data_IF_814469229157
#
_entry.id   IF_814469229157
#
_cell.length_a   1.000
_cell.length_b   1.000
_cell.length_c   1.000
_cell.angle_alpha   90.00
_cell.angle_beta   90.00
_cell.angle_gamma   90.00
#
_symmetry.space_group_name_H-M   'P 1'
#
loop_
_entity.id
_entity.type
_entity.pdbx_description
1 polymer ?
#
# COMPACT_ATOMS: atom_id res chain seq x y z
N UNK A 1 -43.48 22.54 -3.18
CA UNK A 1 -41.88 22.76 -3.54
C UNK A 1 -41.56 23.36 -4.35
N UNK A 2 -40.77 24.91 -4.33
CA UNK A 2 -40.65 25.27 -5.58
C UNK A 2 -39.03 24.87 -6.37
N UNK A 3 -39.59 24.64 -7.63
CA UNK A 3 -38.50 23.88 -8.49
C UNK A 3 -37.26 25.12 -8.43
N UNK A 4 -36.36 24.33 -7.82
CA UNK A 4 -35.39 25.57 -8.05
C UNK A 4 -34.00 24.31 -8.64
N UNK A 5 -33.22 25.08 -10.16
CA UNK A 5 -32.12 23.94 -10.38
C UNK A 5 -31.22 23.69 -9.85
N UNK A 6 -31.12 24.16 -8.27
CA UNK A 6 -29.97 24.22 -7.38
C UNK A 6 -30.39 22.59 -6.44
N UNK A 7 -31.77 22.24 -6.48
CA UNK A 7 -32.13 21.42 -6.01
C UNK A 7 -32.35 20.14 -6.69
N UNK A 8 -32.66 20.21 -7.93
CA UNK A 8 -32.43 19.06 -8.96
C UNK A 8 -31.04 18.77 -9.28
N UNK A 9 -30.01 19.70 -9.59
CA UNK A 9 -28.90 19.22 -10.44
C UNK A 9 -27.86 18.51 -9.42
N UNK A 10 -28.43 18.12 -8.42
CA UNK A 10 -27.22 17.87 -7.17
C UNK A 10 -27.83 16.42 -6.74
N UNK A 11 -28.39 15.57 -7.41
CA UNK A 11 -29.07 14.24 -7.03
C UNK A 11 -27.89 13.58 -6.76
N UNK A 12 -26.47 13.81 -7.14
CA UNK A 12 -25.46 12.72 -6.75
C UNK A 12 -25.51 13.13 -4.85
N UNK A 13 -25.42 14.44 -4.76
CA UNK A 13 -25.57 15.20 -3.41
C UNK A 13 -26.20 14.71 -2.47
N UNK A 14 -27.38 15.31 -2.76
CA UNK A 14 -28.74 14.36 -2.21
C UNK A 14 -28.85 12.86 -1.99
N UNK A 15 -28.38 12.09 -2.71
CA UNK A 15 -28.52 10.76 -2.78
C UNK A 15 -28.14 10.10 -1.29
N UNK A 16 -26.47 10.45 -1.23
CA UNK A 16 -25.53 10.69 -0.29
C UNK A 16 -26.31 10.42 1.33
N UNK A 17 -26.92 12.19 1.45
CA UNK A 17 -27.53 12.28 2.25
C UNK A 17 -29.01 11.73 2.83
N UNK A 18 -30.07 11.57 1.60
CA UNK A 18 -31.01 10.19 1.69
C UNK A 18 -30.83 9.30 2.23
N UNK A 19 -29.52 8.64 1.80
CA UNK A 19 -28.82 7.03 2.31
C UNK A 19 -29.01 6.78 3.28
N UNK A 20 -27.67 8.48 4.03
CA UNK A 20 -27.83 8.31 5.24
C UNK A 20 -28.67 8.69 6.11
N UNK A 21 -29.88 9.17 5.76
CA UNK A 21 -31.18 9.45 6.73
C UNK A 21 -31.95 8.01 6.95
N UNK A 22 -32.09 7.50 5.72
CA UNK A 22 -32.66 6.24 5.32
C UNK A 22 -32.56 5.11 6.33
N UNK A 23 -31.04 5.09 6.15
CA UNK A 23 -30.26 3.58 6.55
C UNK A 23 -28.92 4.08 7.33
N UNK A 24 -29.22 4.78 8.52
CA UNK A 24 -28.24 5.34 9.62
C UNK A 24 -27.65 4.14 10.15
N UNK A 25 -28.33 2.68 10.31
CA UNK A 25 -27.21 1.33 10.58
C UNK A 25 -26.05 1.11 10.03
N UNK A 26 -26.79 0.93 8.35
CA UNK A 26 -25.95 0.71 7.24
C UNK A 26 -24.95 1.61 7.41
N UNK A 27 -24.77 3.05 6.95
CA UNK A 27 -23.79 3.64 7.50
C UNK A 27 -22.78 3.90 8.38
N UNK A 28 -23.23 3.51 9.44
CA UNK A 28 -22.84 3.25 10.95
C UNK A 28 -22.15 1.44 10.48
N UNK A 29 -22.05 0.67 9.86
CA UNK A 29 -21.74 -0.51 9.70
C UNK A 29 -20.80 -0.57 8.47
N UNK A 30 -20.66 0.57 7.62
CA UNK A 30 -19.92 0.67 6.01
C UNK A 30 -18.77 1.56 6.87
N UNK A 31 -18.97 2.91 8.05
CA UNK A 31 -17.86 3.42 8.18
C UNK A 31 -16.84 2.39 9.11
N UNK A 32 -17.57 1.80 9.97
CA UNK A 32 -16.63 0.99 10.98
C UNK A 32 -16.05 -0.59 10.31
N UNK A 33 -16.63 -0.80 8.71
CA UNK A 33 -15.50 -2.03 7.79
C UNK A 33 -14.61 -1.06 7.05
N UNK A 34 -14.77 0.17 6.87
CA UNK A 34 -14.02 1.14 6.58
C UNK A 34 -12.69 1.46 7.25
N UNK A 35 -13.19 1.29 8.67
CA UNK A 35 -12.18 1.54 9.77
C UNK A 35 -11.43 0.50 9.58
N UNK A 36 -11.99 -0.44 9.84
CA UNK A 36 -11.19 -2.15 9.91
C UNK A 36 -10.10 -2.37 8.91
N UNK A 37 -10.92 -1.90 7.51
CA UNK A 37 -9.92 -2.34 6.03
C UNK A 37 -8.84 -1.75 6.26
N UNK A 38 -8.52 -0.41 6.89
CA UNK A 38 -8.07 1.01 6.66
C UNK A 38 -6.65 0.50 8.00
N UNK A 39 -7.58 -0.37 9.31
CA UNK A 39 -6.39 -0.62 9.69
C UNK A 39 -5.76 -1.67 9.60
N UNK A 40 -6.21 -2.60 8.73
CA UNK A 40 -5.59 -3.75 8.03
C UNK A 40 -4.69 -3.71 7.10
N UNK A 41 -4.99 -2.53 6.49
CA UNK A 41 -4.01 -1.77 5.32
C UNK A 41 -2.82 -1.58 5.82
N UNK A 42 -2.99 -0.55 7.21
CA UNK A 42 -1.84 -0.22 7.82
C UNK A 42 -0.73 -1.10 8.40
N UNK A 43 -1.95 -2.37 8.70
CA UNK A 43 -0.66 -3.43 9.59
C UNK A 43 -0.20 -4.65 8.01
N UNK A 44 -0.84 -4.64 7.18
CA UNK A 44 -0.48 -5.44 6.07
C UNK A 44 0.66 -4.90 5.67
N UNK A 45 1.93 -4.71 5.86
CA UNK A 45 3.35 -4.50 4.75
C UNK A 45 3.38 -5.85 4.25
N UNK A 46 4.64 -5.68 3.44
CA UNK A 46 5.13 -6.66 2.46
C UNK A 46 5.47 -7.64 3.40
N UNK A 47 6.11 -7.09 4.61
CA UNK A 47 7.12 -8.14 5.04
C UNK A 47 6.11 -8.55 6.31
N UNK A 48 5.00 -8.37 6.94
CA UNK A 48 3.82 -8.78 7.52
C UNK A 48 2.78 -9.72 6.50
N UNK A 49 2.83 -9.80 5.33
CA UNK A 49 2.32 -10.75 3.63
C UNK A 49 3.23 -11.84 4.02
N UNK A 50 4.71 -11.66 3.85
CA UNK A 50 5.25 -13.16 3.53
C UNK A 50 5.95 -13.40 5.28
N UNK A 51 5.67 -13.02 6.35
CA UNK A 51 6.15 -13.49 7.64
C UNK A 51 4.52 -14.39 7.95
N UNK A 52 3.43 -14.14 7.55
CA UNK A 52 2.16 -14.83 7.94
C UNK A 52 1.76 -15.35 7.13
N UNK A 53 2.16 -15.85 5.54
CA UNK A 53 2.02 -16.99 4.41
C UNK A 53 2.31 -18.14 4.68
N UNK A 54 2.50 -18.45 6.03
CA UNK A 54 2.64 -19.88 6.60
C UNK A 54 1.18 -20.68 6.82
N UNK A 55 0.42 -19.62 6.96
CA UNK A 55 -0.94 -20.47 7.85
C UNK A 55 -1.30 -20.73 6.08
N UNK A 56 -1.26 -19.92 5.06
CA UNK A 56 -1.83 -20.47 3.52
C UNK A 56 -0.85 -21.09 2.69
N UNK A 57 0.34 -22.12 3.45
CA UNK A 57 0.70 -23.11 3.02
C UNK A 57 2.29 -22.37 1.95
N UNK A 58 2.34 -21.43 2.10
CA UNK A 58 3.58 -20.47 1.99
C UNK A 58 4.55 -21.45 1.34
N UNK A 59 5.35 -21.26 -0.48
CA UNK A 59 6.05 -22.04 -0.78
C UNK A 59 7.32 -21.49 -0.52
N UNK A 60 8.29 -21.46 0.41
CA UNK A 60 9.43 -20.89 0.76
C UNK A 60 10.63 -20.85 -0.04
N UNK A 61 10.75 -22.18 -0.65
CA UNK A 61 11.77 -22.46 -1.23
C UNK A 61 11.57 -21.74 -2.86
N UNK A 62 10.62 -21.71 -3.55
CA UNK A 62 10.26 -20.60 -4.44
C UNK A 62 10.11 -19.31 -4.39
N UNK A 63 9.98 -18.67 -3.43
CA UNK A 63 9.52 -16.97 -2.65
C UNK A 63 8.99 -16.67 -3.99
N UNK A 64 7.46 -16.73 -4.29
CA UNK A 64 7.28 -15.87 -5.42
C UNK A 64 6.75 -14.27 -4.90
N UNK A 65 7.17 -14.03 -3.94
CA UNK A 65 6.48 -12.68 -3.36
C UNK A 65 7.96 -11.77 -3.28
N UNK A 66 9.05 -12.55 -2.45
CA UNK A 66 10.58 -11.86 -2.64
C UNK A 66 10.66 -11.88 -4.36
N UNK A 67 10.13 -12.71 -5.36
CA UNK A 67 10.60 -12.42 -6.63
C UNK A 67 10.43 -11.46 -7.56
N UNK A 68 8.19 -10.96 -6.88
CA UNK A 68 7.63 -9.90 -7.54
C UNK A 68 8.27 -8.86 -7.06
N UNK A 69 8.63 -8.88 -5.70
CA UNK A 69 9.41 -7.30 -4.78
C UNK A 69 10.18 -6.99 -5.79
N UNK A 70 11.56 -7.87 -6.29
CA UNK A 70 12.97 -7.87 -6.30
C UNK A 70 12.52 -7.05 -7.64
N UNK A 71 11.74 -7.47 -8.47
CA UNK A 71 11.12 -6.81 -9.92
C UNK A 71 10.67 -5.22 -9.57
N UNK A 72 9.59 -4.99 -8.69
CA UNK A 72 9.03 -3.99 -8.68
C UNK A 72 10.55 -3.02 -7.71
N UNK A 73 11.40 -3.11 -6.86
CA UNK A 73 12.36 -2.28 -6.79
C UNK A 73 13.40 -2.46 -7.17
N UNK A 74 14.01 -3.43 -8.09
CA UNK A 74 14.55 -2.81 -9.43
C UNK A 74 14.05 -1.76 -10.43
N UNK A 75 13.28 -1.90 -10.68
CA UNK A 75 12.60 -0.60 -11.77
C UNK A 75 12.65 0.26 -11.16
N UNK A 76 12.07 0.18 -8.87
CA UNK A 76 12.14 1.64 -8.73
C UNK A 76 13.37 2.31 -8.56
N UNK A 77 14.68 1.47 -8.24
CA UNK A 77 16.20 1.73 -8.59
C UNK A 77 16.40 2.72 -9.68
N UNK A 78 15.89 1.74 -10.52
CA UNK A 78 16.54 2.16 -12.00
C UNK A 78 15.58 3.43 -12.64
N UNK A 79 14.65 3.67 -12.03
CA UNK A 79 13.98 4.81 -12.68
C UNK A 79 14.06 5.84 -11.53
N UNK A 80 14.70 5.69 -10.46
CA UNK A 80 15.47 7.40 -9.31
C UNK A 80 16.84 7.12 -9.61
N UNK A 81 17.34 6.79 -10.56
CA UNK A 81 18.92 6.60 -10.30
C UNK A 81 19.76 6.15 -9.28
N UNK A 82 19.16 5.39 -8.17
CA UNK A 82 19.76 5.05 -7.28
C UNK A 82 20.47 4.69 -7.32
N UNK A 83 21.72 5.19 -6.28
CA UNK A 83 22.83 4.39 -6.13
C UNK A 83 22.62 3.54 -5.05
N UNK A 84 22.73 1.81 -5.19
CA UNK A 84 22.61 0.50 -4.60
C UNK A 84 23.26 1.00 -3.29
N UNK A 85 25.02 1.15 -3.61
CA UNK A 85 26.38 1.46 -3.25
C UNK A 85 26.62 2.04 -2.00
N UNK A 86 25.48 3.13 -2.34
CA UNK A 86 25.75 4.49 -1.12
C UNK A 86 25.85 3.91 0.19
N UNK A 87 26.62 5.00 1.07
CA UNK A 87 26.87 4.41 2.67
C UNK A 87 25.43 4.46 2.97
N UNK A 88 24.34 5.24 2.83
CA UNK A 88 23.36 5.58 3.90
C UNK A 88 22.22 3.90 3.47
N UNK A 89 22.54 3.19 2.86
CA UNK A 89 21.72 2.01 2.45
C UNK A 89 22.45 0.85 2.96
N UNK A 90 24.00 1.12 2.69
CA UNK A 90 24.39 -0.22 3.16
C UNK A 90 25.25 -0.36 4.41
N UNK A 91 25.32 0.76 5.04
CA UNK A 91 26.16 0.91 6.32
C UNK A 91 27.58 1.09 6.20
N UNK A 92 28.31 0.89 4.96
CA UNK A 92 29.88 0.57 4.73
C UNK A 92 30.24 2.40 4.61
N UNK A 93 31.69 2.60 4.51
CA UNK A 93 31.91 3.84 4.11
C UNK A 93 32.09 3.92 2.89
N UNK A 94 32.24 4.56 2.10
CA UNK A 94 32.22 4.87 0.27
C UNK A 94 34.10 4.10 0.01
N UNK A 95 35.02 4.70 1.17
CA UNK A 95 36.07 4.20 0.50
C UNK A 95 36.36 2.37 0.84
N UNK A 96 35.70 1.78 1.75
CA UNK A 96 35.77 0.50 2.12
C UNK A 96 35.01 -0.43 0.72
N UNK A 97 34.22 0.15 0.02
CA UNK A 97 33.01 -0.14 -1.07
C UNK A 97 34.17 -0.20 -2.10
N UNK A 98 35.20 0.87 -2.72
CA UNK A 98 35.70 0.97 -3.58
C UNK A 98 37.04 0.24 -3.45
N UNK A 99 37.37 -0.13 -1.65
CA UNK A 99 38.20 -1.31 -1.99
C UNK A 99 37.80 -2.51 -2.53
N UNK A 100 36.53 -2.99 -1.90
CA UNK A 100 35.66 -4.38 -2.06
C UNK A 100 36.08 -3.98 -3.93
N UNK A 101 35.53 -2.85 -4.22
CA UNK A 101 35.34 -3.16 -5.97
C UNK A 101 36.58 -3.05 -6.64
N UNK A 102 38.15 -2.97 -6.48
CA UNK A 102 38.86 -3.03 -6.57
C UNK A 102 39.25 -4.52 -6.55
N UNK A 103 39.12 -5.52 -5.41
CA UNK A 103 39.24 -6.72 -5.16
C UNK A 103 38.86 -7.94 -6.24
N UNK A 104 36.80 -7.73 -6.70
CA UNK A 104 36.15 -8.22 -7.13
C UNK A 104 36.22 -7.74 -8.55
#
# INVERSE_FOLDING_TARGET
MVYTRWKCDRLPVFQLKLFTQEYPIQLGVGILSAMFLFKHATVCSEETERKNGWWAGYPYWRDPIARRNETKYKNLINNNSVDITDPKWTGCSKEQLERLRAIV
#
